data_IF_576054458910
#
_entry.id   IF_576054458910
#
_cell.length_a   1.000
_cell.length_b   1.000
_cell.length_c   1.000
_cell.angle_alpha   90.00
_cell.angle_beta   90.00
_cell.angle_gamma   90.00
#
_symmetry.space_group_name_H-M   'P 1'
#
loop_
_entity.id
_entity.type
_entity.pdbx_description
1 polymer ?
#
# COMPACT_ATOMS: atom_id res chain seq x y z
N UNK A 1 -14.72 -40.31 2.52
CA UNK A 1 -15.86 -39.53 1.87
C UNK A 1 -15.75 -37.74 2.49
N UNK A 2 -15.83 -37.03 1.29
CA UNK A 2 -16.10 -35.82 1.83
C UNK A 2 -17.59 -35.80 2.09
N UNK A 3 -17.14 -35.17 3.23
CA UNK A 3 -18.74 -34.51 4.19
C UNK A 3 -19.46 -33.78 3.39
N UNK A 4 -20.91 -33.88 3.34
CA UNK A 4 -21.45 -32.86 2.51
C UNK A 4 -21.62 -31.89 3.02
N UNK A 5 -21.08 -30.74 2.37
CA UNK A 5 -21.14 -29.40 2.70
C UNK A 5 -22.18 -28.82 2.49
N UNK A 6 -22.90 -27.99 3.48
CA UNK A 6 -24.31 -27.23 3.23
C UNK A 6 -23.76 -26.69 1.91
N UNK A 7 -25.12 -27.00 0.75
CA UNK A 7 -25.20 -26.15 -0.17
C UNK A 7 -25.54 -24.58 0.49
N UNK A 8 -25.11 -23.42 -0.32
CA UNK A 8 -25.59 -21.92 -0.02
C UNK A 8 -27.21 -21.98 0.04
N UNK A 9 -27.72 -21.27 1.12
CA UNK A 9 -29.28 -21.49 1.12
C UNK A 9 -29.54 -20.35 -0.16
N UNK A 10 -30.71 -20.32 0.05
CA UNK A 10 -31.80 -19.84 -1.06
C UNK A 10 -31.06 -17.87 -0.98
N UNK A 11 -30.95 -17.53 -2.40
CA UNK A 11 -30.92 -15.82 -2.78
C UNK A 11 -31.69 -14.95 -2.48
N UNK A 12 -32.83 -15.77 -2.25
CA UNK A 12 -33.70 -14.37 -2.44
C UNK A 12 -34.09 -13.43 -1.63
N UNK A 13 -33.63 -13.44 -0.21
CA UNK A 13 -33.82 -12.37 0.56
C UNK A 13 -32.23 -11.27 -0.16
N UNK A 14 -31.12 -12.09 0.04
CA UNK A 14 -30.17 -10.95 -0.83
C UNK A 14 -30.16 -10.41 -2.07
N UNK A 15 -31.05 -11.37 -2.85
CA UNK A 15 -31.63 -10.32 -3.93
C UNK A 15 -32.62 -9.13 -3.75
N UNK A 16 -33.28 -9.22 -2.99
CA UNK A 16 -34.72 -8.23 -2.74
C UNK A 16 -33.67 -6.94 -1.75
N UNK A 17 -32.26 -7.38 -1.58
CA UNK A 17 -31.85 -6.20 -1.12
C UNK A 17 -31.71 -5.10 -2.81
N UNK A 18 -31.34 -5.72 -3.66
CA UNK A 18 -30.75 -4.71 -4.94
C UNK A 18 -32.21 -4.03 -5.13
N UNK A 19 -32.23 -2.65 -5.23
CA UNK A 19 -33.40 -2.61 -5.92
C UNK A 19 -33.20 -1.25 -6.65
N UNK A 20 -34.04 -0.61 -7.28
CA UNK A 20 -33.87 0.14 -8.80
C UNK A 20 -34.77 0.95 -8.91
N UNK A 21 -34.30 2.46 -8.55
CA UNK A 21 -35.29 3.52 -8.35
C UNK A 21 -35.06 4.18 -9.68
N UNK A 22 -35.40 3.75 -11.11
CA UNK A 22 -34.55 4.20 -12.52
C UNK A 22 -35.22 5.46 -12.30
N UNK A 23 -36.74 6.11 -12.06
CA UNK A 23 -36.54 7.68 -12.07
C UNK A 23 -35.66 8.55 -11.11
N UNK A 24 -35.22 8.40 -10.17
CA UNK A 24 -33.61 9.08 -9.61
C UNK A 24 -32.71 8.76 -10.21
N UNK A 25 -32.61 7.60 -10.92
CA UNK A 25 -31.26 7.01 -11.62
C UNK A 25 -30.37 6.22 -10.40
N UNK A 26 -30.80 5.43 -9.36
CA UNK A 26 -30.72 4.99 -8.17
C UNK A 26 -30.44 3.88 -8.25
N UNK A 27 -29.32 3.15 -7.82
CA UNK A 27 -29.85 1.52 -7.68
C UNK A 27 -29.17 1.23 -6.37
N UNK A 28 -29.59 0.41 -5.22
CA UNK A 28 -29.25 0.37 -3.72
C UNK A 28 -29.34 -0.89 -4.20
N UNK A 29 -28.01 -1.57 -3.00
CA UNK A 29 -28.30 -2.42 -2.07
C UNK A 29 -28.34 -2.30 -0.81
N UNK A 30 -29.37 -2.74 0.19
CA UNK A 30 -29.69 -2.52 1.36
C UNK A 30 -29.70 -1.33 1.22
N UNK A 31 -28.49 -0.48 2.35
CA UNK A 31 -28.31 0.99 2.74
C UNK A 31 -28.06 1.36 1.48
N UNK A 32 -26.88 0.62 0.83
CA UNK A 32 -25.63 1.06 0.10
C UNK A 32 -25.65 1.75 -1.47
N UNK A 33 -25.68 2.86 -1.49
CA UNK A 33 -25.80 2.89 -3.51
C UNK A 33 -24.50 2.71 -4.46
N UNK A 34 -25.38 1.72 -5.02
CA UNK A 34 -24.75 0.94 -6.16
C UNK A 34 -24.73 1.66 -7.40
N UNK A 35 -23.50 1.11 -8.11
CA UNK A 35 -23.66 1.37 -9.54
C UNK A 35 -23.16 0.46 -10.49
N UNK A 36 -23.83 0.45 -11.54
CA UNK A 36 -23.46 -0.73 -12.24
C UNK A 36 -22.66 -0.17 -13.84
N UNK A 37 -21.50 -1.30 -13.54
CA UNK A 37 -20.08 -0.94 -14.32
C UNK A 37 -19.77 -1.85 -14.94
N UNK A 38 -19.62 -1.92 -16.60
CA UNK A 38 -18.79 -2.87 -17.47
C UNK A 38 -18.11 -3.09 -17.03
N UNK A 39 -17.92 -4.52 -17.43
CA UNK A 39 -16.03 -4.87 -17.06
C UNK A 39 -15.39 -4.55 -18.03
N UNK A 40 -15.33 -3.96 -19.38
CA UNK A 40 -14.82 -3.27 -19.78
C UNK A 40 -14.42 -1.93 -19.46
N UNK A 41 -15.26 -1.36 -18.79
CA UNK A 41 -14.44 -0.11 -17.81
C UNK A 41 -13.97 -0.31 -16.69
N UNK A 42 -14.00 -1.40 -15.94
CA UNK A 42 -13.24 -1.83 -14.84
C UNK A 42 -11.97 -2.65 -15.40
N UNK A 43 -11.47 -3.37 -16.46
CA UNK A 43 -10.92 -3.54 -17.47
C UNK A 43 -9.71 -2.09 -17.48
N UNK A 44 -10.71 -1.21 -17.64
CA UNK A 44 -9.86 0.24 -18.10
C UNK A 44 -8.80 0.76 -17.08
N UNK A 45 -9.66 0.95 -15.92
CA UNK A 45 -9.17 1.18 -14.67
C UNK A 45 -8.58 0.51 -13.92
N UNK A 46 -8.28 -0.74 -14.66
CA UNK A 46 -7.11 -1.87 -14.19
C UNK A 46 -5.74 -1.70 -14.60
N UNK A 47 -6.15 -1.56 -15.80
CA UNK A 47 -4.62 -1.20 -16.99
C UNK A 47 -4.48 0.10 -16.54
N UNK A 48 -5.26 1.26 -15.85
CA UNK A 48 -4.72 2.55 -15.78
C UNK A 48 -4.02 2.72 -14.98
N UNK A 49 -4.33 1.83 -13.42
CA UNK A 49 -3.61 1.50 -12.07
C UNK A 49 -2.49 0.94 -12.51
N UNK A 50 -2.24 -0.41 -13.36
CA UNK A 50 -1.25 -1.10 -13.54
C UNK A 50 0.16 -0.05 -14.49
N UNK A 51 -0.25 0.75 -15.41
CA UNK A 51 0.38 1.44 -16.09
C UNK A 51 1.08 2.60 -15.30
N UNK A 52 0.19 3.12 -14.67
CA UNK A 52 0.59 4.38 -13.64
C UNK A 52 1.06 4.32 -12.43
N UNK A 53 1.14 2.75 -11.51
CA UNK A 53 1.71 2.67 -10.38
C UNK A 53 2.50 1.42 -10.49
N UNK A 54 2.31 0.58 -11.20
CA UNK A 54 3.17 -0.85 -11.59
C UNK A 54 2.17 -1.95 -10.77
N UNK A 55 2.20 -2.94 -11.01
CA UNK A 55 1.80 -4.18 -10.80
C UNK A 55 1.52 -4.32 -9.50
N UNK A 56 2.63 -4.53 -8.47
CA UNK A 56 2.20 -4.46 -7.19
C UNK A 56 1.59 -3.74 -6.22
N UNK A 57 1.94 -2.40 -7.02
CA UNK A 57 1.13 -1.18 -6.09
C UNK A 57 -0.76 -1.27 -6.59
N UNK A 58 -1.22 -1.41 -7.96
CA UNK A 58 -2.39 -1.75 -7.92
C UNK A 58 -3.20 -3.25 -6.89
N UNK A 59 -2.26 -3.68 -7.53
CA UNK A 59 -2.93 -5.17 -6.57
C UNK A 59 -3.49 -4.62 -5.43
N UNK A 60 -2.12 -3.92 -4.49
CA UNK A 60 -2.78 -3.74 -2.93
C UNK A 60 -3.75 -2.58 -3.00
N UNK A 61 -4.00 -1.78 -3.77
CA UNK A 61 -5.02 -0.87 -3.97
C UNK A 61 -6.09 -1.77 -3.85
N UNK A 62 -6.26 -2.69 -5.27
CA UNK A 62 -7.61 -3.66 -5.44
C UNK A 62 -7.94 -4.55 -4.36
N UNK A 63 -6.65 -4.72 -3.61
CA UNK A 63 -7.49 -5.62 -2.66
C UNK A 63 -8.03 -5.02 -1.53
N UNK A 64 -7.91 -3.55 -1.07
CA UNK A 64 -8.16 -3.14 -0.29
C UNK A 64 -9.07 -2.53 -0.51
N UNK A 65 -9.61 -1.90 -2.04
CA UNK A 65 -10.57 -1.67 -2.38
C UNK A 65 -11.93 -2.78 -1.93
N UNK A 66 -11.67 -3.93 -2.41
CA UNK A 66 -12.11 -4.94 -2.31
C UNK A 66 -12.50 -5.54 -0.48
N UNK A 67 -11.13 -5.17 0.11
CA UNK A 67 -11.34 -5.41 1.49
C UNK A 67 -12.41 -4.37 2.74
N UNK A 68 -12.73 -3.70 2.26
CA UNK A 68 -13.74 -2.52 2.94
C UNK A 68 -15.12 -2.54 2.17
N UNK A 69 -15.01 -2.89 1.22
CA UNK A 69 -16.31 -4.02 0.53
C UNK A 69 -16.88 -4.73 1.28
N UNK A 70 -16.08 -5.77 1.40
CA UNK A 70 -15.97 -6.86 2.18
C UNK A 70 -16.90 -7.05 3.60
N UNK A 71 -15.69 -5.88 4.25
CA UNK A 71 -16.34 -5.44 5.91
C UNK A 71 -17.85 -5.01 5.49
N UNK A 72 -18.50 -3.83 4.97
CA UNK A 72 -19.64 -3.42 4.82
C UNK A 72 -20.64 -4.68 4.58
N UNK A 73 -20.40 -5.48 3.60
CA UNK A 73 -21.02 -6.49 3.55
C UNK A 73 -21.19 -7.43 4.74
N UNK A 74 -20.34 -7.47 5.33
CA UNK A 74 -20.67 -8.48 6.84
C UNK A 74 -21.18 -7.95 7.70
N UNK A 75 -21.48 -6.37 7.96
CA UNK A 75 -21.93 -6.14 8.86
C UNK A 75 -23.53 -6.14 8.53
N UNK A 76 -23.78 -5.91 6.81
CA UNK A 76 -25.70 -6.37 6.35
C UNK A 76 -25.56 -7.64 6.47
N UNK A 77 -24.68 -8.55 6.78
CA UNK A 77 -25.44 -10.10 6.56
C UNK A 77 -25.83 -10.51 7.97
N UNK A 78 -24.72 -9.72 8.92
CA UNK A 78 -25.69 -9.84 10.42
C UNK A 78 -27.03 -9.42 10.48
N UNK A 79 -27.45 -8.36 10.34
CA UNK A 79 -28.28 -7.59 10.37
C UNK A 79 -29.69 -8.00 9.03
N UNK A 80 -29.52 -9.00 7.95
CA UNK A 80 -30.18 -9.67 7.10
C UNK A 80 -31.04 -10.88 8.04
N UNK A 81 -30.11 -11.40 8.57
CA UNK A 81 -30.06 -12.71 9.08
C UNK A 81 -29.80 -13.09 10.36
N UNK A 82 -30.68 -12.03 11.61
CA UNK A 82 -29.95 -12.05 13.16
C UNK A 82 -30.00 -13.59 13.65
N UNK A 83 -31.09 -14.33 13.49
CA UNK A 83 -31.15 -15.35 13.97
C UNK A 83 -31.39 -16.76 13.33
N UNK A 84 -30.39 -17.23 11.67
CA UNK A 84 -30.28 -17.52 11.18
C UNK A 84 -28.89 -18.71 11.58
N UNK A 85 -28.86 -19.90 11.69
CA UNK A 85 -27.75 -20.64 11.61
C UNK A 85 -26.51 -19.93 11.04
N UNK A 86 -25.03 -19.95 11.71
CA UNK A 86 -24.09 -19.53 11.38
C UNK A 86 -23.80 -19.15 9.74
N UNK A 87 -23.14 -20.28 9.23
CA UNK A 87 -23.23 -20.63 8.07
C UNK A 87 -24.10 -19.77 7.15
N UNK A 88 -25.70 -19.65 7.28
CA UNK A 88 -26.69 -19.10 6.50
C UNK A 88 -25.82 -17.60 6.34
N UNK A 89 -25.98 -16.80 7.51
CA UNK A 89 -25.29 -15.78 8.22
C UNK A 89 -23.94 -15.69 7.12
N UNK A 90 -23.15 -16.50 7.12
CA UNK A 90 -22.11 -16.32 6.42
C UNK A 90 -22.19 -16.06 4.92
N UNK A 91 -23.24 -17.07 4.66
CA UNK A 91 -23.18 -17.15 3.43
C UNK A 91 -23.80 -15.98 2.44
N UNK A 92 -24.68 -14.84 3.36
CA UNK A 92 -24.30 -13.65 2.57
C UNK A 92 -23.18 -13.10 1.57
N UNK A 93 -21.96 -12.99 2.12
CA UNK A 93 -20.73 -12.60 1.56
C UNK A 93 -20.41 -13.33 -0.02
N UNK A 94 -20.76 -14.95 -0.17
CA UNK A 94 -20.47 -14.80 -1.37
C UNK A 94 -21.57 -15.24 -1.81
N UNK A 95 -23.20 -14.58 -1.60
CA UNK A 95 -24.04 -14.71 -2.35
C UNK A 95 -24.52 -13.12 -2.66
N UNK A 96 -23.37 -12.23 -2.17
CA UNK A 96 -23.20 -10.82 -2.58
C UNK A 96 -22.42 -10.78 -3.64
N UNK A 97 -21.76 -11.68 -3.84
CA UNK A 97 -20.74 -11.66 -4.56
C UNK A 97 -21.14 -12.18 -6.31
N UNK A 98 -21.57 -13.17 -5.84
CA UNK A 98 -22.88 -13.75 -6.75
C UNK A 98 -23.64 -12.68 -7.49
N UNK A 99 -24.43 -12.15 -6.63
CA UNK A 99 -25.50 -11.31 -7.28
C UNK A 99 -25.20 -9.56 -7.50
N UNK A 100 -24.04 -9.85 -7.55
CA UNK A 100 -22.78 -8.95 -7.94
C UNK A 100 -22.66 -8.82 -9.61
N UNK A 101 -22.51 -10.00 -9.73
CA UNK A 101 -21.73 -10.80 -11.01
C UNK A 101 -20.45 -10.59 -10.97
N UNK A 102 -19.75 -10.81 -10.30
CA UNK A 102 -18.07 -10.80 -9.90
C UNK A 102 -17.80 -12.11 -10.03
N UNK A 103 -18.09 -13.30 -9.15
CA UNK A 103 -17.68 -14.52 -9.27
C UNK A 103 -18.94 -15.33 -8.76
N UNK A 104 -19.05 -16.83 -9.06
CA UNK A 104 -19.66 -17.82 -8.80
C UNK A 104 -18.87 -18.44 -7.50
N UNK A 105 -19.37 -18.37 -6.54
CA UNK A 105 -18.57 -19.32 -5.34
C UNK A 105 -19.37 -20.30 -4.79
N UNK A 106 -18.26 -21.65 -4.69
CA UNK A 106 -18.81 -22.92 -4.23
C UNK A 106 -18.18 -23.34 -2.74
N UNK A 107 -18.33 -23.23 -1.66
CA UNK A 107 -18.11 -24.14 -0.34
C UNK A 107 -16.89 -25.35 -0.79
N UNK A 108 -16.04 -25.52 -0.91
CA UNK A 108 -15.41 -27.08 -0.39
C UNK A 108 -14.94 -27.23 0.82
N UNK A 109 -14.13 -26.30 2.07
CA UNK A 109 -14.19 -26.14 3.38
C UNK A 109 -14.94 -25.22 3.55
N UNK A 110 -15.44 -25.13 5.09
CA UNK A 110 -15.92 -24.45 6.05
C UNK A 110 -15.66 -24.73 7.64
N UNK A 111 -14.63 -24.31 8.21
CA UNK A 111 -14.63 -24.73 9.67
C UNK A 111 -14.67 -23.37 10.07
N UNK A 112 -15.71 -22.97 10.71
CA UNK A 112 -15.38 -21.29 12.00
C UNK A 112 -16.16 -21.26 12.83
N UNK A 113 -16.33 -20.55 13.99
CA UNK A 113 -16.37 -20.88 15.33
C UNK A 113 -16.13 -19.49 15.72
N UNK A 114 -17.15 -18.78 15.84
CA UNK A 114 -17.20 -17.20 16.38
C UNK A 114 -16.56 -16.93 17.45
N UNK A 115 -17.33 -17.70 18.44
CA UNK A 115 -16.78 -17.47 19.98
C UNK A 115 -15.57 -17.95 20.03
N UNK A 116 -14.86 -18.53 19.39
CA UNK A 116 -13.45 -18.54 19.84
C UNK A 116 -12.52 -18.13 18.86
N UNK A 117 -13.24 -17.28 17.48
CA UNK A 117 -12.70 -16.55 16.36
C UNK A 117 -11.58 -17.51 15.42
N UNK A 118 -11.88 -19.12 15.21
CA UNK A 118 -11.09 -19.99 14.55
C UNK A 118 -12.11 -19.58 13.18
N UNK A 119 -11.06 -20.02 12.30
CA UNK A 119 -11.35 -19.57 10.56
C UNK A 119 -10.70 -20.48 9.73
N UNK A 120 -11.13 -21.54 9.03
CA UNK A 120 -10.63 -22.30 7.70
C UNK A 120 -11.56 -22.22 6.79
N UNK A 121 -11.36 -21.85 6.01
CA UNK A 121 -12.09 -21.61 4.85
C UNK A 121 -11.50 -22.12 3.20
N UNK A 122 -12.12 -22.94 2.39
CA UNK A 122 -11.88 -23.39 1.08
C UNK A 122 -12.84 -23.23 0.19
N UNK A 123 -12.55 -22.46 -0.77
CA UNK A 123 -13.73 -22.16 -1.96
C UNK A 123 -13.26 -21.98 -3.14
N UNK A 124 -13.91 -22.59 -4.12
CA UNK A 124 -14.07 -22.45 -6.11
C UNK A 124 -14.52 -21.31 -6.09
N UNK A 125 -14.21 -20.74 -6.94
CA UNK A 125 -14.28 -19.26 -7.68
C UNK A 125 -14.74 -20.07 -8.95
N UNK A 126 -15.86 -19.95 -10.16
CA UNK A 126 -15.78 -19.49 -11.53
C UNK A 126 -16.55 -18.43 -11.91
N UNK A 127 -16.07 -18.50 -13.07
CA UNK A 127 -16.36 -17.19 -13.91
C UNK A 127 -15.91 -16.15 -13.09
N UNK A 128 -14.99 -15.69 -12.48
CA UNK A 128 -14.58 -14.74 -11.90
C UNK A 128 -14.21 -13.51 -13.15
N UNK A 129 -14.64 -12.48 -13.27
CA UNK A 129 -15.03 -10.98 -13.91
C UNK A 129 -13.26 -10.76 -13.63
N UNK A 130 -12.05 -11.04 -12.79
CA UNK A 130 -11.11 -10.10 -13.14
C UNK A 130 -9.90 -11.03 -13.63
N UNK A 131 -10.54 -12.28 -13.50
CA UNK A 131 -9.53 -13.21 -14.65
C UNK A 131 -9.96 -13.14 -15.78
N UNK A 132 -11.35 -13.08 -16.37
CA UNK A 132 -11.53 -12.59 -17.42
C UNK A 132 -11.11 -11.44 -18.49
N UNK A 133 -10.83 -10.56 -17.49
CA UNK A 133 -10.64 -8.98 -18.29
C UNK A 133 -8.93 -8.81 -18.15
N UNK A 134 -8.19 -10.23 -17.06
CA UNK A 134 -6.74 -10.22 -17.26
C UNK A 134 -6.17 -10.77 -18.37
N UNK A 135 -6.99 -12.20 -18.42
CA UNK A 135 -6.53 -12.57 -19.61
C UNK A 135 -6.86 -12.26 -21.04
N UNK A 136 -7.82 -11.64 -21.32
CA UNK A 136 -8.22 -10.70 -22.03
C UNK A 136 -7.29 -9.75 -22.76
N UNK A 137 -6.74 -9.09 -21.54
CA UNK A 137 -5.78 -7.43 -21.96
C UNK A 137 -3.94 -8.09 -21.91
N UNK A 138 -3.98 -9.30 -21.11
CA UNK A 138 -2.26 -9.36 -20.72
C UNK A 138 -2.33 -11.17 -21.00
N UNK A 139 -2.73 -11.56 -21.07
CA UNK A 139 -2.79 -13.23 -21.62
C UNK A 139 -2.81 -13.82 -20.00
N UNK A 140 -1.87 -15.33 -19.97
CA UNK A 140 -1.63 -15.90 -18.92
C UNK A 140 -0.73 -15.31 -17.87
N UNK A 141 -1.01 -14.98 -16.74
CA UNK A 141 -0.33 -14.50 -15.74
C UNK A 141 0.72 -15.51 -14.72
N UNK A 142 2.01 -15.09 -14.54
CA UNK A 142 2.25 -16.24 -13.60
C UNK A 142 1.99 -16.15 -12.05
N UNK A 143 1.18 -15.14 -11.81
CA UNK A 143 0.71 -15.08 -10.37
C UNK A 143 -0.57 -14.53 -10.62
N UNK A 144 -1.34 -15.02 -9.52
CA UNK A 144 -3.33 -15.02 -9.17
C UNK A 144 -3.24 -13.58 -9.05
N UNK A 145 -4.15 -13.43 -10.43
CA UNK A 145 -4.93 -12.12 -10.65
C UNK A 145 -6.25 -11.74 -9.98
N UNK A 146 -7.32 -12.18 -9.45
CA UNK A 146 -8.48 -11.99 -8.56
C UNK A 146 -8.67 -11.18 -7.10
N UNK A 147 -7.99 -9.99 -7.60
CA UNK A 147 -7.10 -9.37 -6.21
C UNK A 147 -8.58 -8.40 -5.57
N UNK A 148 -9.24 -7.85 -6.44
CA UNK A 148 -10.90 -7.00 -5.58
C UNK A 148 -11.55 -8.44 -4.83
N UNK A 149 -11.79 -9.29 -5.29
CA UNK A 149 -12.49 -10.32 -5.22
C UNK A 149 -11.67 -11.66 -3.84
N UNK A 150 -10.23 -11.18 -3.76
CA UNK A 150 -9.58 -12.00 -2.26
C UNK A 150 -9.61 -10.81 -1.59
N UNK A 151 -9.80 -9.41 -1.09
CA UNK A 151 -9.69 -8.35 -0.80
C UNK A 151 -11.17 -8.61 -0.22
N UNK A 152 -12.29 -8.61 -0.72
CA UNK A 152 -12.97 -8.49 -0.12
C UNK A 152 -13.21 -10.20 0.55
N UNK A 153 -13.13 -11.10 -0.09
CA UNK A 153 -13.02 -12.20 1.24
C UNK A 153 -12.20 -12.17 2.65
N UNK A 154 -11.43 -11.40 2.41
CA UNK A 154 -10.36 -11.14 3.80
C UNK A 154 -11.19 -9.86 4.50
N UNK A 155 -11.86 -9.15 4.28
CA UNK A 155 -12.55 -8.16 4.21
C UNK A 155 -13.54 -8.72 4.94
N UNK A 156 -14.43 -9.03 4.45
CA UNK A 156 -16.12 -9.87 4.75
C UNK A 156 -15.67 -10.64 5.93
N UNK A 157 -14.78 -11.93 5.85
CA UNK A 157 -13.87 -12.77 6.75
C UNK A 157 -14.13 -12.48 8.14
N UNK A 158 -12.93 -11.35 7.97
CA UNK A 158 -12.43 -10.50 9.12
C UNK A 158 -13.26 -9.95 9.72
N UNK A 159 -14.78 -9.17 9.50
CA UNK A 159 -15.36 -8.15 9.76
C UNK A 159 -16.30 -9.26 10.13
N UNK A 160 -16.57 -10.52 9.92
CA UNK A 160 -17.55 -11.76 10.51
C UNK A 160 -16.82 -12.54 11.66
N UNK A 161 -15.73 -12.97 11.37
CA UNK A 161 -15.49 -13.20 12.58
C UNK A 161 -14.68 -12.57 13.95
N UNK A 162 -14.64 -11.44 13.35
CA UNK A 162 -13.85 -10.18 14.36
C UNK A 162 -12.17 -10.65 15.13
N UNK A 163 -11.71 -11.33 14.07
CA UNK A 163 -10.21 -11.39 13.82
C UNK A 163 -9.93 -11.63 12.24
N UNK A 164 -8.41 -10.78 12.11
CA UNK A 164 -7.76 -10.65 10.67
C UNK A 164 -7.45 -12.14 10.15
N UNK A 165 -8.34 -12.48 9.08
CA UNK A 165 -8.27 -13.42 7.93
C UNK A 165 -8.19 -13.01 6.63
N UNK A 166 -6.57 -13.56 6.48
CA UNK A 166 -6.29 -13.42 4.92
C UNK A 166 -6.50 -14.52 4.07
N UNK A 167 -7.29 -14.21 2.92
CA UNK A 167 -6.92 -15.42 1.60
C UNK A 167 -5.69 -15.29 1.17
N UNK A 168 -5.75 -16.59 0.31
CA UNK A 168 -5.02 -16.37 -0.63
C UNK A 168 -5.41 -17.75 -2.14
N UNK A 169 -5.08 -17.39 -2.53
CA UNK A 169 -5.10 -17.88 -4.38
C UNK A 169 -4.59 -18.84 -4.49
N UNK A 170 -4.49 -20.36 -4.27
CA UNK A 170 -4.05 -21.35 -4.27
C UNK A 170 -3.71 -21.72 -6.06
N UNK A 171 -5.16 -21.39 -7.07
CA UNK A 171 -5.53 -21.60 -8.36
C UNK A 171 -6.17 -20.64 -8.79
N UNK A 172 -5.55 -20.21 -9.87
CA UNK A 172 -6.21 -19.11 -10.82
C UNK A 172 -6.06 -19.39 -12.02
N UNK A 173 -7.72 -19.21 -12.85
CA UNK A 173 -8.03 -19.30 -13.72
C UNK A 173 -6.98 -18.04 -14.50
N UNK A 174 -6.72 -17.40 -14.26
CA UNK A 174 -5.65 -15.99 -14.87
C UNK A 174 -4.34 -16.62 -15.16
N UNK A 175 -3.67 -17.65 -14.51
CA UNK A 175 -2.87 -18.59 -14.27
C UNK A 175 -2.65 -19.74 -15.28
N UNK A 176 -3.82 -20.00 -15.78
CA UNK A 176 -4.46 -21.24 -17.01
C UNK A 176 -5.17 -22.57 -16.11
N UNK A 177 -4.95 -22.13 -15.06
CA UNK A 177 -6.48 -23.11 -14.02
C UNK A 177 -7.11 -23.16 -14.78
N UNK A 178 -8.14 -24.54 -14.49
CA UNK A 178 -9.59 -24.69 -14.90
C UNK A 178 -10.58 -23.50 -13.69
N UNK A 179 -10.39 -23.42 -12.83
CA UNK A 179 -11.07 -22.61 -11.61
C UNK A 179 -10.43 -21.99 -11.03
N UNK A 180 -10.85 -20.84 -10.30
CA UNK A 180 -9.76 -20.34 -8.96
C UNK A 180 -10.50 -20.82 -7.65
N UNK A 181 -9.20 -21.12 -6.86
CA UNK A 181 -9.28 -21.84 -5.68
C UNK A 181 -8.64 -20.62 -4.41
N UNK A 182 -9.54 -20.56 -3.52
CA UNK A 182 -8.84 -19.38 -2.28
C UNK A 182 -9.13 -20.17 -1.10
N UNK A 183 -8.47 -20.38 -0.36
CA UNK A 183 -8.04 -20.39 0.79
C UNK A 183 -7.90 -19.71 2.06
N UNK A 184 -8.77 -19.53 2.82
CA UNK A 184 -8.86 -18.18 4.49
C UNK A 184 -8.62 -18.94 5.48
N UNK A 185 -7.74 -18.37 6.55
CA UNK A 185 -7.43 -18.53 7.26
C UNK A 185 -6.78 -17.46 8.34
N UNK A 186 -6.81 -17.28 9.80
CA UNK A 186 -6.26 -16.67 10.50
C UNK A 186 -5.02 -15.51 10.17
N UNK A 187 -4.63 -14.42 10.10
CA UNK A 187 -3.25 -13.83 9.61
C UNK A 187 -1.84 -14.81 10.12
N UNK A 188 -1.91 -14.81 11.37
CA UNK A 188 -0.51 -15.69 12.15
C UNK A 188 -0.65 -17.07 12.05
N UNK A 189 -1.30 -17.53 10.72
CA UNK A 189 -1.48 -18.88 10.80
C UNK A 189 -0.50 -19.24 9.06
N UNK A 190 -0.58 -17.82 8.25
CA UNK A 190 -0.26 -17.58 7.23
C UNK A 190 1.91 -17.80 7.49
N UNK A 191 2.74 -18.56 6.81
CA UNK A 191 4.33 -18.57 7.05
C UNK A 191 4.83 -16.89 6.40
N UNK A 192 4.21 -16.20 5.06
CA UNK A 192 4.24 -15.16 5.20
C UNK A 192 3.41 -14.36 5.46
N UNK A 193 3.28 -14.26 6.07
CA UNK A 193 1.70 -13.10 7.03
C UNK A 193 2.51 -11.36 6.55
N UNK A 194 3.61 -11.59 6.62
CA UNK A 194 4.05 -9.98 6.73
C UNK A 194 4.00 -9.68 5.72
N UNK A 195 4.22 -10.67 4.18
CA UNK A 195 4.32 -10.18 2.88
C UNK A 195 2.88 -10.27 2.22
N UNK A 196 2.11 -10.62 2.74
CA UNK A 196 0.24 -10.62 2.72
C UNK A 196 -0.07 -9.41 2.86
N UNK A 197 0.13 -9.07 4.29
CA UNK A 197 -0.48 -8.20 4.81
C UNK A 197 -0.05 -6.79 4.53
N UNK A 198 1.44 -6.71 3.45
CA UNK A 198 1.79 -5.68 2.78
C UNK A 198 0.89 -4.86 2.00
N UNK A 199 0.06 -5.99 1.30
CA UNK A 199 -1.21 -5.14 0.53
C UNK A 199 -1.94 -4.68 1.26
N UNK A 200 -2.26 -5.44 2.58
CA UNK A 200 -3.67 -4.62 3.23
C UNK A 200 -3.22 -2.85 4.04
N UNK A 201 -1.77 -2.63 3.96
CA UNK A 201 -1.22 -1.42 4.46
C UNK A 201 -1.17 -0.42 3.51
N UNK A 202 -1.75 1.10 3.51
CA UNK A 202 -1.72 1.94 2.79
C UNK A 202 -0.46 2.02 2.67
N UNK A 203 0.05 2.27 1.29
CA UNK A 203 1.29 3.01 0.52
C UNK A 203 0.88 4.18 0.12
N UNK A 204 1.66 5.32 1.00
CA UNK A 204 1.71 6.33 0.87
C UNK A 204 2.67 6.91 -0.14
N UNK A 205 2.42 6.77 -1.29
CA UNK A 205 3.56 6.87 -2.34
C UNK A 205 4.42 8.97 -1.98
N UNK A 206 3.43 9.97 -1.21
CA UNK A 206 3.63 11.10 -1.19
C UNK A 206 4.66 10.81 -0.31
N UNK A 207 4.58 9.88 0.75
CA UNK A 207 5.48 10.52 1.61
C UNK A 207 6.89 9.63 1.31
N UNK A 208 6.77 8.90 0.87
CA UNK A 208 8.19 7.89 -0.03
C UNK A 208 8.62 9.31 -1.33
N UNK A 209 8.27 10.30 -1.66
CA UNK A 209 8.64 11.02 -2.39
C UNK A 209 9.21 12.30 -1.84
N UNK A 210 8.56 12.96 -0.57
CA UNK A 210 9.25 13.65 0.48
C UNK A 210 10.56 13.32 0.88
N UNK A 211 10.63 12.13 1.44
CA UNK A 211 11.66 11.32 2.12
C UNK A 211 12.73 10.99 0.83
N UNK A 212 12.21 10.62 -0.20
CA UNK A 212 13.29 10.48 -1.42
C UNK A 212 13.94 12.40 -1.81
N UNK A 213 13.38 13.29 -1.86
CA UNK A 213 13.10 14.30 -2.01
C UNK A 213 14.44 15.16 -0.91
N UNK A 214 14.10 14.79 0.60
CA UNK A 214 14.65 15.20 1.56
C UNK A 214 16.18 15.01 1.13
N UNK A 215 16.57 13.46 1.24
CA UNK A 215 17.54 12.59 1.29
C UNK A 215 18.62 12.88 -0.44
N UNK A 216 17.54 13.73 -1.52
CA UNK A 216 18.36 13.73 -2.55
C UNK A 216 19.22 15.45 -2.02
N UNK A 217 18.27 16.25 -1.35
CA UNK A 217 18.60 17.72 -0.85
C UNK A 217 19.78 17.82 0.32
N UNK A 218 19.68 16.81 0.66
CA UNK A 218 20.91 16.35 1.69
C UNK A 218 21.81 15.99 1.21
N UNK A 219 22.03 14.99 0.35
CA UNK A 219 23.42 14.82 -0.65
C UNK A 219 23.69 16.23 -1.24
N UNK A 220 22.97 16.56 -1.73
CA UNK A 220 23.62 17.85 -2.62
C UNK A 220 23.93 19.14 -1.79
N UNK A 221 23.64 19.32 -0.54
CA UNK A 221 24.01 20.19 0.50
C UNK A 221 25.52 19.63 1.00
N UNK A 222 25.81 18.43 1.27
CA UNK A 222 27.03 17.37 1.37
C UNK A 222 27.55 17.79 0.28
N UNK A 223 27.61 17.88 -0.73
CA UNK A 223 28.20 17.92 -2.29
C UNK A 223 28.88 19.21 -2.43
N UNK A 224 27.80 20.33 -2.02
CA UNK A 224 28.19 21.42 -2.79
C UNK A 224 29.42 22.45 -1.23
N UNK A 225 29.60 21.07 0.21
CA UNK A 225 30.70 21.74 1.07
C UNK A 225 31.34 21.32 0.98
N UNK A 226 31.50 20.05 0.49
CA UNK A 226 32.60 19.19 -0.01
C UNK A 226 33.26 20.42 -1.07
N UNK A 227 33.11 20.82 -1.98
CA UNK A 227 32.85 21.96 -3.27
C UNK A 227 34.02 23.25 -2.79
N UNK A 228 33.16 23.64 -1.84
CA UNK A 228 33.46 25.31 -1.48
C UNK A 228 34.69 25.26 -0.51
N UNK A 229 35.41 24.31 -0.08
CA UNK A 229 36.29 23.95 1.36
C UNK A 229 37.33 22.66 0.84
N UNK A 230 38.00 22.83 -0.50
CA UNK A 230 38.57 22.09 -1.13
C UNK A 230 39.93 21.47 -0.57
N UNK A 231 40.75 22.82 -0.25
CA UNK A 231 41.83 22.47 0.62
C UNK A 231 41.68 22.46 1.96
N UNK A 232 40.93 22.07 2.48
CA UNK A 232 41.06 21.84 4.11
C UNK A 232 40.75 20.56 4.00
N UNK A 233 41.46 19.71 4.83
CA UNK A 233 41.36 18.46 4.64
C UNK A 233 41.88 18.16 6.46
N UNK A 234 40.75 17.54 6.43
CA UNK A 234 40.43 16.44 8.08
C UNK A 234 39.18 16.07 7.86
N UNK A 235 39.79 14.95 8.90
CA UNK A 235 38.83 13.66 9.41
C UNK A 235 37.70 13.88 10.82
N UNK A 236 38.58 14.67 11.67
CA UNK A 236 37.91 14.48 13.01
C UNK A 236 36.94 15.33 13.12
N UNK A 237 35.63 14.79 13.93
CA UNK A 237 34.01 14.88 14.42
C UNK A 237 34.49 16.53 14.50
N UNK A 238 35.26 17.20 15.84
CA UNK A 238 35.32 18.75 15.51
C UNK A 238 36.20 19.56 14.24
N UNK A 239 36.99 18.93 13.11
CA UNK A 239 37.20 19.51 12.52
C UNK A 239 36.10 19.53 11.52
N UNK A 240 34.99 18.70 11.04
CA UNK A 240 33.44 18.50 10.57
C UNK A 240 32.98 19.67 10.91
N UNK A 241 32.69 19.48 12.03
CA UNK A 241 31.50 20.69 13.01
C UNK A 241 32.01 22.06 12.54
N UNK A 242 33.83 22.56 12.67
CA UNK A 242 33.74 24.12 12.38
C UNK A 242 33.99 23.95 10.91
N UNK A 243 33.83 23.30 10.24
CA UNK A 243 33.90 23.10 8.89
C UNK A 243 32.39 23.33 8.01
N UNK A 244 31.56 23.29 8.63
CA UNK A 244 30.22 23.24 8.73
C UNK A 244 29.77 24.72 9.05
N UNK A 245 30.21 25.24 10.49
CA UNK A 245 30.10 26.48 10.57
C UNK A 245 30.71 27.50 9.67
N UNK A 246 32.19 27.32 9.28
CA UNK A 246 32.30 28.04 8.35
C UNK A 246 31.49 27.87 7.36
N UNK A 247 30.93 27.02 6.17
CA UNK A 247 30.29 27.05 5.39
C UNK A 247 29.12 27.78 5.31
N UNK A 248 28.39 27.89 6.48
CA UNK A 248 26.73 28.67 6.98
C UNK A 248 27.71 30.24 7.33
N UNK A 249 28.92 30.24 7.77
CA UNK A 249 29.22 32.06 7.77
C UNK A 249 30.02 32.41 6.29
N UNK A 250 29.94 31.88 5.57
CA UNK A 250 31.06 32.15 4.18
C UNK A 250 29.44 32.92 3.75
N UNK A 251 27.95 32.18 3.59
CA UNK A 251 26.89 32.73 2.80
C UNK A 251 26.46 34.14 3.36
N UNK A 252 26.94 34.44 4.47
CA UNK A 252 26.79 35.74 5.07
C UNK A 252 27.98 36.76 5.24
N UNK A 253 27.44 37.75 5.65
CA UNK A 253 28.54 39.15 6.41
C UNK A 253 28.81 39.53 7.15
N UNK A 254 28.94 37.93 8.13
CA UNK A 254 29.13 38.49 9.64
C UNK A 254 30.26 38.31 9.75
N UNK A 255 31.25 38.79 10.75
CA UNK A 255 32.63 38.97 11.45
C UNK A 255 32.66 37.61 12.04
N UNK A 256 33.82 36.75 11.40
CA UNK A 256 34.00 35.58 12.15
C UNK A 256 35.46 35.53 13.24
N UNK A 257 35.23 35.48 14.42
CA UNK A 257 36.82 35.37 14.98
C UNK A 257 37.33 33.39 15.08
N UNK A 258 38.36 32.96 14.98
CA UNK A 258 38.96 31.69 14.93
C UNK A 258 39.45 31.71 15.79
N UNK A 259 39.24 30.81 16.98
CA UNK A 259 40.21 30.54 17.86
C UNK A 259 40.86 29.61 17.79
N UNK A 260 42.29 29.40 18.44
CA UNK A 260 42.92 28.15 18.72
C UNK A 260 44.60 28.00 18.98
N UNK A 261 45.07 27.25 19.03
CA UNK A 261 46.46 27.27 19.42
C UNK A 261 47.68 27.60 18.14
N UNK A 262 48.07 27.99 18.51
CA UNK A 262 49.48 28.32 17.18
C UNK A 262 50.21 27.33 16.56
N UNK A 263 49.94 27.33 14.93
CA UNK A 263 49.95 26.36 14.17
C UNK A 263 48.85 25.15 13.96
N UNK A 264 47.48 25.85 14.18
CA UNK A 264 46.25 24.83 14.11
C UNK A 264 45.51 24.69 12.88
N UNK A 265 46.04 25.82 11.97
CA UNK A 265 46.00 26.21 10.41
C UNK A 265 44.54 27.40 10.65
N UNK A 266 44.65 28.14 11.72
CA UNK A 266 43.42 29.38 11.47
C UNK A 266 43.65 30.47 9.95
N UNK A 267 44.99 30.69 9.62
CA UNK A 267 45.05 31.19 8.37
C UNK A 267 44.30 30.38 7.49
N UNK A 268 44.25 29.05 6.86
CA UNK A 268 43.97 28.19 6.13
C UNK A 268 42.14 28.45 6.15
N UNK A 269 42.05 27.94 7.24
CA UNK A 269 40.01 28.38 7.50
C UNK A 269 39.74 29.98 7.21
N UNK A 270 40.80 31.04 7.35
CA UNK A 270 40.31 32.37 6.79
C UNK A 270 40.55 32.42 5.68
N UNK A 271 41.20 32.00 4.98
CA UNK A 271 41.63 32.24 3.73
C UNK A 271 40.16 30.92 2.82
N UNK A 272 40.34 29.99 3.27
CA UNK A 272 38.76 29.17 2.77
C UNK A 272 37.32 29.70 2.97
N UNK A 273 37.30 30.09 3.90
CA UNK A 273 36.05 30.99 4.42
C UNK A 273 35.95 32.11 3.27
N UNK A 274 36.97 33.27 3.05
CA UNK A 274 36.97 33.81 1.87
C UNK A 274 36.81 33.42 0.57
N UNK A 275 37.18 32.27 -0.14
CA UNK A 275 37.12 31.59 -0.93
C UNK A 275 35.79 30.80 -1.23
N UNK A 276 35.28 30.64 -0.15
CA UNK A 276 33.70 30.38 -0.13
C UNK A 276 32.61 31.29 -0.22
N UNK A 277 33.35 32.47 0.07
CA UNK A 277 32.02 33.73 0.42
C UNK A 277 31.82 34.42 -1.17
N UNK A 278 30.74 34.76 -0.85
CA UNK A 278 30.26 35.84 -2.42
C UNK A 278 31.62 36.67 -2.55
N UNK A 279 32.29 37.06 -1.49
CA UNK A 279 33.93 38.20 -2.09
C UNK A 279 34.97 37.20 -2.20
N UNK A 280 34.81 36.07 -2.81
CA UNK A 280 35.82 34.91 -3.46
C UNK A 280 36.78 35.90 -4.68
N UNK A 281 36.47 36.40 -5.27
CA UNK A 281 36.64 37.81 -6.78
C UNK A 281 37.69 39.00 -5.82
N UNK A 282 37.25 39.14 -4.28
CA UNK A 282 37.98 40.00 -4.14
C UNK A 282 39.40 40.13 -3.62
N UNK A 283 40.22 41.06 -3.26
CA UNK A 283 41.78 40.64 -2.70
C UNK A 283 41.24 39.89 -0.97
N UNK A 284 42.05 39.50 -0.77
CA UNK A 284 42.11 38.77 0.77
C UNK A 284 43.31 39.49 0.96
N UNK A 285 42.99 40.18 1.98
CA UNK A 285 44.46 41.16 2.65
C UNK A 285 44.45 40.52 4.22
N UNK A 286 45.41 40.07 4.28
CA UNK A 286 45.91 39.47 5.75
C UNK A 286 46.61 40.49 6.41
N UNK A 287 46.44 41.05 7.72
CA UNK A 287 47.50 41.96 8.31
C UNK A 287 48.17 40.85 9.83
N UNK A 288 48.76 41.35 10.04
CA UNK A 288 49.36 40.80 11.30
C UNK A 288 49.57 42.33 12.48
N UNK A 289 48.51 42.61 13.31
CA UNK A 289 48.71 43.20 14.27
C UNK A 289 49.45 42.97 15.24
N UNK A 290 50.65 41.86 15.25
CA UNK A 290 51.71 41.98 16.11
C UNK A 290 53.17 42.70 15.31
N UNK A 291 53.15 43.34 13.96
CA UNK A 291 54.34 43.29 13.86
C UNK A 291 53.52 45.33 12.99
N UNK A 292 52.40 45.60 13.43
CA UNK A 292 52.31 46.60 13.63
C UNK A 292 52.17 46.93 15.10
#
# INVERSE_FOLDING_TARGET
MPENLPQLPAIDDVRDLLRFELEEGRIWMAEERMVLLRSSELQALRRELIDSLGMDRAKGLLIRMGYIAGQQDADTAKRLRPDAPLFDVFSVGPQSHMLTGQVKVTPVKLDIDEEVGTFHGIFDWENSFEAEIFLAEYGVSYEPVCWTQLGYASGFTSRFVGRQILFREQGCVGCGEKKCRIEGRPSEEWDDCEELLRYYRPDRIADQLFALQSQVTSLRENLTSEQSFGDLVGCSAKFLQVRELLAKAAESRVTVLLLGETGVGKDMFAKALHEGSARRDKAFVAVNCAAI
#
